data_IF_546117680327
#
_entry.id   IF_546117680327
#
_cell.length_a   1.000
_cell.length_b   1.000
_cell.length_c   1.000
_cell.angle_alpha   90.00
_cell.angle_beta   90.00
_cell.angle_gamma   90.00
#
_symmetry.space_group_name_H-M   'P 1'
#
loop_
_entity.id
_entity.type
_entity.pdbx_description
1 polymer ?
#
# COMPACT_ATOMS: atom_id res chain seq x y z
N UNK A 1 27.21 8.66 -4.87
CA UNK A 1 26.29 8.98 -4.00
C UNK A 1 25.97 10.30 -4.50
N UNK A 2 24.47 10.58 -4.04
CA UNK A 2 24.07 11.81 -4.41
C UNK A 2 24.80 13.00 -3.13
N UNK A 3 25.06 13.94 -3.48
CA UNK A 3 25.55 15.04 -2.39
C UNK A 3 23.85 15.92 -2.54
N UNK A 4 24.14 16.50 -1.43
CA UNK A 4 23.32 18.29 -1.13
C UNK A 4 23.68 19.22 -1.66
N UNK A 5 22.99 19.85 -2.57
CA UNK A 5 24.08 21.12 -3.06
C UNK A 5 23.65 22.14 -2.09
N UNK A 6 24.43 23.63 -1.50
CA UNK A 6 23.89 24.79 -0.72
C UNK A 6 22.63 24.95 -0.72
N UNK A 7 21.71 25.00 -1.68
CA UNK A 7 20.34 25.45 -1.89
C UNK A 7 19.86 24.26 -1.77
N UNK A 8 20.05 23.34 -0.72
CA UNK A 8 18.96 22.19 -0.37
C UNK A 8 18.52 20.79 -1.36
N UNK A 9 19.11 21.32 -2.91
CA UNK A 9 18.69 20.12 -3.90
C UNK A 9 19.47 18.88 -3.55
N UNK A 10 19.01 17.84 -3.95
CA UNK A 10 19.29 16.52 -4.38
C UNK A 10 19.17 16.40 -5.79
N UNK A 11 20.08 15.79 -6.64
CA UNK A 11 19.72 15.22 -7.81
C UNK A 11 19.36 13.75 -7.60
N UNK A 12 18.14 13.74 -8.43
CA UNK A 12 17.50 12.45 -8.45
C UNK A 12 17.60 11.63 -9.52
N UNK A 13 18.95 10.28 -9.64
CA UNK A 13 19.28 9.26 -10.71
C UNK A 13 18.30 9.23 -11.53
N UNK A 14 18.57 9.24 -12.70
CA UNK A 14 17.54 9.22 -13.85
C UNK A 14 16.70 8.00 -13.96
N UNK A 15 17.17 6.60 -13.47
CA UNK A 15 16.85 5.63 -13.93
C UNK A 15 15.53 5.16 -12.26
N UNK A 16 15.95 6.17 -11.34
CA UNK A 16 14.34 6.50 -10.48
C UNK A 16 13.71 7.57 -10.75
N UNK A 17 13.89 8.40 -11.63
CA UNK A 17 12.71 9.40 -11.99
C UNK A 17 12.22 8.96 -12.70
N UNK A 18 13.14 8.19 -13.52
CA UNK A 18 11.70 7.11 -14.48
C UNK A 18 10.82 6.04 -14.16
N UNK A 19 11.71 5.56 -12.97
CA UNK A 19 10.08 4.29 -12.47
C UNK A 19 9.70 5.17 -11.80
N UNK A 20 9.52 6.29 -11.01
CA UNK A 20 8.52 6.75 -10.44
C UNK A 20 7.79 8.31 -11.31
N UNK A 21 8.20 7.72 -12.74
CA UNK A 21 7.11 8.95 -13.44
C UNK A 21 7.30 10.44 -13.38
N UNK A 22 8.57 10.48 -12.65
CA UNK A 22 9.00 11.85 -12.33
C UNK A 22 9.33 12.56 -13.48
N UNK A 23 8.72 14.06 -13.77
CA UNK A 23 9.01 14.88 -15.12
C UNK A 23 9.51 15.78 -14.28
N UNK A 24 10.33 16.66 -15.07
CA UNK A 24 10.63 18.55 -14.90
C UNK A 24 9.26 18.74 -15.57
N UNK A 25 8.96 19.61 -14.11
CA UNK A 25 7.41 20.54 -14.04
C UNK A 25 6.38 19.65 -13.20
N UNK A 26 6.86 18.25 -12.64
CA UNK A 26 5.53 17.60 -11.87
C UNK A 26 5.66 18.45 -10.49
N UNK A 27 3.88 18.27 -9.89
CA UNK A 27 4.18 18.46 -8.61
C UNK A 27 4.60 17.30 -7.65
N UNK A 28 5.78 17.48 -6.64
CA UNK A 28 5.80 16.10 -5.78
C UNK A 28 5.56 16.86 -4.24
N UNK A 29 5.38 15.56 -3.38
CA UNK A 29 5.06 15.82 -2.22
C UNK A 29 6.13 15.13 -1.34
N UNK A 30 6.84 16.06 -0.34
CA UNK A 30 7.07 15.10 0.80
C UNK A 30 6.64 14.63 1.74
N UNK A 31 7.35 13.66 2.58
CA UNK A 31 6.77 13.41 3.77
C UNK A 31 8.05 12.89 4.21
N UNK A 32 8.01 12.93 5.87
CA UNK A 32 9.20 12.97 6.67
C UNK A 32 8.68 11.50 7.64
N UNK A 33 8.71 10.40 7.60
CA UNK A 33 8.78 9.16 8.50
C UNK A 33 10.28 8.63 8.90
N UNK A 34 10.36 9.04 10.53
CA UNK A 34 11.12 8.64 11.50
C UNK A 34 12.89 9.52 10.36
N UNK A 35 13.68 8.11 10.19
CA UNK A 35 14.57 8.90 9.99
C UNK A 35 14.79 8.89 8.53
N UNK A 36 13.91 9.08 7.53
CA UNK A 36 13.47 8.62 6.05
C UNK A 36 12.63 9.88 5.35
N UNK A 37 13.16 10.42 4.11
CA UNK A 37 12.04 11.52 3.36
C UNK A 37 11.42 10.82 2.15
N UNK A 38 10.13 10.62 2.21
CA UNK A 38 9.45 10.17 0.89
C UNK A 38 9.15 11.20 -0.04
N UNK A 39 9.69 10.56 -1.01
CA UNK A 39 9.36 11.45 -2.01
C UNK A 39 8.21 10.96 -3.28
N UNK A 40 7.06 11.81 -2.81
CA UNK A 40 5.49 10.98 -3.37
C UNK A 40 4.92 11.58 -4.69
N UNK A 41 5.52 11.31 -5.84
CA UNK A 41 4.59 12.38 -7.48
C UNK A 41 3.63 12.46 -7.12
N UNK A 42 2.83 13.83 -7.83
CA UNK A 42 1.74 13.91 -7.16
C UNK A 42 1.10 13.21 -8.20
N UNK A 43 1.55 12.43 -9.75
CA UNK A 43 0.83 11.45 -10.24
C UNK A 43 1.57 10.29 -10.28
N UNK A 44 1.09 9.24 -10.14
CA UNK A 44 1.58 7.72 -10.19
C UNK A 44 2.09 7.24 -11.66
N UNK A 45 2.92 6.96 -11.54
CA UNK A 45 3.40 6.51 -13.22
C UNK A 45 2.66 4.98 -13.65
N UNK A 46 2.04 4.31 -14.17
CA UNK A 46 1.10 3.24 -14.48
C UNK A 46 -0.23 3.59 -14.17
N UNK A 47 -0.48 4.61 -13.27
CA UNK A 47 -2.16 4.80 -13.30
C UNK A 47 -2.34 5.58 -14.03
N UNK A 48 -2.74 5.30 -15.31
CA UNK A 48 -3.90 5.46 -16.07
C UNK A 48 -4.87 5.19 -14.89
N UNK A 49 -5.32 6.51 -14.06
CA UNK A 49 -6.50 6.27 -13.36
C UNK A 49 -7.50 5.39 -14.08
N UNK A 50 -7.77 4.25 -13.78
CA UNK A 50 -9.03 3.91 -13.65
C UNK A 50 -10.25 4.18 -13.82
N UNK A 51 -10.64 4.88 -14.53
CA UNK A 51 -12.26 5.67 -14.28
C UNK A 51 -12.76 4.47 -13.11
N UNK A 52 -13.56 5.70 -12.44
CA UNK A 52 -14.24 4.79 -11.27
C UNK A 52 -15.03 3.41 -11.51
N UNK A 53 -15.49 3.33 -12.64
CA UNK A 53 -16.61 2.27 -13.06
C UNK A 53 -15.53 1.27 -13.16
N UNK A 54 -14.69 1.24 -13.75
CA UNK A 54 -13.62 0.26 -14.47
C UNK A 54 -13.19 -0.42 -13.04
N UNK A 55 -12.69 0.69 -12.21
CA UNK A 55 -12.17 0.20 -10.77
C UNK A 55 -13.10 -1.19 -10.54
N UNK A 56 -14.52 0.03 -10.20
CA UNK A 56 -15.29 -0.67 -9.81
C UNK A 56 -15.76 -2.22 -10.05
N UNK A 57 -15.73 -2.29 -11.56
CA UNK A 57 -15.95 -3.08 -12.52
C UNK A 57 -14.80 -4.57 -12.08
N UNK A 58 -13.54 -3.99 -11.85
CA UNK A 58 -12.62 -5.03 -11.20
C UNK A 58 -12.82 -5.49 -10.32
N UNK A 59 -13.05 -4.54 -9.00
CA UNK A 59 -13.70 -5.08 -7.90
C UNK A 59 -14.62 -6.11 -7.81
N UNK A 60 -15.54 -5.48 -8.38
CA UNK A 60 -16.85 -6.86 -8.42
C UNK A 60 -16.91 -8.36 -9.16
N UNK A 61 -15.55 -8.26 -10.18
CA UNK A 61 -15.13 -9.56 -10.65
C UNK A 61 -14.03 -10.19 -9.50
N UNK A 62 -13.12 -9.81 -9.02
CA UNK A 62 -11.97 -10.13 -8.29
C UNK A 62 -13.29 -10.46 -6.51
N UNK A 63 -13.99 -10.02 -6.16
CA UNK A 63 -15.30 -10.44 -5.15
C UNK A 63 -16.05 -11.88 -5.51
N UNK A 64 -16.69 -11.62 -7.00
CA UNK A 64 -17.12 -12.98 -7.32
C UNK A 64 -16.13 -14.41 -7.50
N UNK A 65 -15.00 -13.88 -7.83
CA UNK A 65 -13.77 -15.23 -8.15
C UNK A 65 -13.48 -15.45 -6.66
N UNK A 66 -13.93 -14.93 -5.72
CA UNK A 66 -13.47 -14.90 -4.38
C UNK A 66 -14.39 -15.56 -3.82
N UNK A 67 -16.04 -15.77 -4.07
CA UNK A 67 -17.08 -16.23 -3.81
C UNK A 67 -17.11 -17.43 -4.30
N UNK A 68 -16.91 -17.65 -5.52
CA UNK A 68 -16.68 -19.02 -6.48
C UNK A 68 -15.76 -19.68 -5.30
N UNK A 69 -14.40 -19.82 -5.32
CA UNK A 69 -13.47 -19.97 -4.50
C UNK A 69 -14.21 -20.79 -3.10
N UNK A 70 -14.54 -19.54 -2.31
CA UNK A 70 -15.43 -19.90 -1.39
C UNK A 70 -16.13 -21.10 -1.20
N UNK A 71 -17.26 -21.13 -2.04
CA UNK A 71 -18.29 -22.10 -2.23
C UNK A 71 -17.98 -23.12 -2.88
N UNK A 72 -16.78 -24.05 -3.48
CA UNK A 72 -16.19 -24.77 -3.37
C UNK A 72 -15.26 -25.29 -2.69
N UNK A 73 -14.79 -24.50 -1.71
CA UNK A 73 -14.02 -24.97 -0.50
C UNK A 73 -14.77 -25.54 0.95
N UNK A 74 -14.83 -26.94 1.18
CA UNK A 74 -15.70 -27.35 2.17
C UNK A 74 -15.29 -26.48 3.24
N UNK A 75 -16.34 -25.93 4.21
CA UNK A 75 -16.82 -25.11 5.02
C UNK A 75 -15.27 -25.71 6.51
N UNK A 76 -14.69 -24.69 6.62
CA UNK A 76 -13.31 -25.58 7.56
C UNK A 76 -14.12 -25.37 8.84
N UNK A 77 -14.40 -26.89 9.09
CA UNK A 77 -14.45 -26.95 10.68
C UNK A 77 -13.35 -26.17 11.86
N UNK A 78 -13.74 -25.10 12.42
CA UNK A 78 -12.93 -24.28 13.26
C UNK A 78 -12.20 -25.61 14.15
N UNK A 79 -11.27 -25.34 14.04
CA UNK A 79 -10.50 -26.46 15.19
C UNK A 79 -10.58 -26.02 16.83
N UNK A 80 -10.79 -26.65 17.91
CA UNK A 80 -10.72 -26.41 19.28
C UNK A 80 -9.97 -25.40 19.25
N UNK A 81 -9.99 -24.25 19.95
CA UNK A 81 -8.90 -22.73 20.64
C UNK A 81 -8.54 -23.28 21.55
N UNK A 82 -7.56 -23.48 22.31
CA UNK A 82 -7.42 -23.28 23.32
C UNK A 82 -7.39 -22.00 24.43
N UNK A 83 -8.46 -21.29 23.75
CA UNK A 83 -8.47 -20.01 24.27
C UNK A 83 -9.71 -19.64 24.11
N UNK A 84 -10.88 -18.55 24.67
CA UNK A 84 -11.79 -17.96 24.57
C UNK A 84 -11.81 -16.55 24.37
N UNK A 85 -12.52 -16.21 23.32
CA UNK A 85 -12.55 -14.38 23.36
C UNK A 85 -11.77 -13.77 24.37
N UNK A 86 -13.03 -13.79 25.61
CA UNK A 86 -12.67 -13.73 26.85
C UNK A 86 -11.08 -12.88 27.64
N UNK A 87 -10.38 -14.62 26.92
CA UNK A 87 -8.96 -14.73 27.64
C UNK A 87 -8.10 -13.41 26.78
N UNK A 88 -8.45 -12.72 25.55
CA UNK A 88 -7.29 -12.03 25.34
C UNK A 88 -7.98 -10.45 25.97
N UNK A 89 -8.36 -10.56 26.64
CA UNK A 89 -8.91 -9.38 27.24
C UNK A 89 -8.28 -9.26 28.65
N UNK A 90 -8.11 -10.66 29.49
CA UNK A 90 -7.15 -10.72 30.85
C UNK A 90 -6.06 -10.63 30.21
N UNK A 91 -5.08 -11.40 29.61
CA UNK A 91 -3.45 -11.60 29.18
C UNK A 91 -2.91 -10.10 29.26
N UNK A 92 -3.29 -9.09 29.11
CA UNK A 92 -3.07 -7.94 29.08
C UNK A 92 -3.10 -7.19 31.00
N UNK A 93 -3.34 -7.43 31.39
CA UNK A 93 -3.64 -6.73 33.43
C UNK A 93 -2.44 -7.64 33.93
N UNK A 94 -1.16 -7.31 33.89
CA UNK A 94 -0.39 -7.55 34.82
C UNK A 94 0.06 -6.45 35.51
N UNK A 95 0.23 -5.75 36.16
CA UNK A 95 0.62 -4.87 37.39
C UNK A 95 2.16 -5.31 37.32
#
# INVERSE_FOLDING_TARGET
MAKVTSKLQITLPKRIAEKHGIAPGDEIRFESTGHSITIIPGKQPGQEQLSRDERLRLFDEATRRLQARAAELPAATPSPRDWRREDLYSRGTAD
#
